data_IF_345621393155
#
_entry.id   IF_345621393155
#
_cell.length_a   1.000
_cell.length_b   1.000
_cell.length_c   1.000
_cell.angle_alpha   90.00
_cell.angle_beta   90.00
_cell.angle_gamma   90.00
#
_symmetry.space_group_name_H-M   'P 1'
#
loop_
_entity.id
_entity.type
_entity.pdbx_description
1 polymer ?
#
# COMPACT_ATOMS: atom_id res chain seq x y z
N UNK A 1 16.76 14.59 6.12
CA UNK A 1 16.26 13.17 4.68
C UNK A 1 16.31 14.39 3.76
N UNK A 2 16.37 13.90 2.61
CA UNK A 2 15.49 14.60 1.54
C UNK A 2 14.56 14.10 1.22
N UNK A 3 13.28 15.13 0.83
CA UNK A 3 12.35 14.79 0.24
C UNK A 3 12.56 13.49 -1.23
N UNK A 4 11.55 12.99 -1.14
CA UNK A 4 11.61 11.81 -2.37
C UNK A 4 10.51 11.61 -2.92
N UNK A 5 10.61 11.07 -4.04
CA UNK A 5 9.03 10.83 -5.02
C UNK A 5 10.09 9.71 -6.04
N UNK A 6 9.45 8.23 -6.07
CA UNK A 6 9.47 7.35 -6.61
C UNK A 6 8.32 7.08 -7.56
N UNK A 7 8.10 6.63 -8.72
CA UNK A 7 7.31 6.23 -9.24
C UNK A 7 7.68 5.10 -10.53
N UNK A 8 6.72 4.55 -10.93
CA UNK A 8 6.48 3.09 -11.80
C UNK A 8 4.94 3.39 -12.94
N UNK A 9 4.79 2.39 -13.36
CA UNK A 9 3.51 1.58 -14.28
C UNK A 9 2.44 1.57 -13.46
N UNK A 10 1.48 2.80 -13.01
CA UNK A 10 0.23 2.61 -12.42
C UNK A 10 0.57 2.97 -10.48
N UNK A 11 1.24 3.00 -10.23
CA UNK A 11 2.10 3.29 -8.87
C UNK A 11 3.19 4.54 -8.80
N UNK A 12 2.72 5.54 -7.47
CA UNK A 12 3.69 6.83 -6.91
C UNK A 12 3.90 6.39 -5.48
N UNK A 13 5.07 7.01 -4.82
CA UNK A 13 5.47 6.70 -3.40
C UNK A 13 6.70 8.23 -3.49
N UNK A 14 5.96 8.63 -2.22
CA UNK A 14 6.41 9.82 -1.66
C UNK A 14 6.61 9.85 -0.22
N UNK A 15 7.78 10.57 0.22
CA UNK A 15 8.17 10.99 1.28
C UNK A 15 8.63 12.37 1.11
N UNK A 16 7.81 13.54 2.17
CA UNK A 16 8.62 15.14 2.68
C UNK A 16 8.91 14.80 4.39
N UNK A 17 9.79 14.90 4.89
CA UNK A 17 10.16 14.75 5.71
C UNK A 17 10.03 16.01 6.34
N UNK A 18 10.25 17.24 5.70
CA UNK A 18 9.82 18.39 6.45
C UNK A 18 8.55 19.17 6.19
N UNK A 19 7.74 18.61 5.62
CA UNK A 19 6.09 18.53 5.58
C UNK A 19 5.96 19.03 7.11
N UNK A 20 4.81 19.31 7.19
CA UNK A 20 4.06 19.50 9.17
C UNK A 20 3.13 18.80 9.13
N UNK A 21 2.17 18.73 7.93
CA UNK A 21 1.33 17.55 8.32
C UNK A 21 1.17 16.16 7.64
N UNK A 22 0.85 16.15 5.79
CA UNK A 22 1.31 15.59 4.92
C UNK A 22 2.72 14.73 4.84
N UNK A 23 2.83 13.97 5.09
CA UNK A 23 4.88 13.54 4.86
C UNK A 23 4.76 12.29 4.24
N UNK A 24 3.32 11.52 4.14
CA UNK A 24 3.44 10.33 2.75
C UNK A 24 2.86 10.94 1.50
N UNK A 25 3.30 10.27 0.62
CA UNK A 25 2.36 10.40 -0.47
C UNK A 25 2.37 9.12 -1.11
N UNK A 26 1.11 8.33 -1.66
CA UNK A 26 0.80 7.55 -2.18
C UNK A 26 -0.29 7.33 -3.70
N UNK A 27 -0.03 7.00 -4.50
CA UNK A 27 -0.76 7.42 -5.40
C UNK A 27 -0.42 6.92 -7.42
N UNK A 28 -1.62 6.16 -8.08
CA UNK A 28 -1.52 5.38 -9.29
C UNK A 28 -1.06 6.49 -9.98
N UNK A 29 -1.36 6.36 -11.57
CA UNK A 29 -0.86 6.89 -12.39
C UNK A 29 -2.02 8.50 -12.80
N UNK A 30 -3.29 8.24 -12.43
CA UNK A 30 -4.13 9.31 -12.74
C UNK A 30 -4.35 10.13 -11.07
N UNK A 31 -4.49 9.73 -10.52
CA UNK A 31 -4.40 9.80 -8.68
C UNK A 31 -3.43 9.92 -7.64
N UNK A 32 -2.97 10.72 -7.00
CA UNK A 32 -1.83 10.39 -5.44
C UNK A 32 -3.07 11.31 -4.48
N UNK A 33 -2.72 10.71 -2.76
CA UNK A 33 -2.89 11.48 -2.36
C UNK A 33 -1.79 11.89 -0.98
N UNK A 34 -2.11 12.80 -0.25
CA UNK A 34 -1.29 12.98 0.86
C UNK A 34 -1.59 12.19 2.45
N UNK A 35 -0.52 11.82 2.66
CA UNK A 35 -0.51 10.87 4.37
C UNK A 35 0.23 11.44 5.18
N UNK A 36 -0.59 11.55 6.43
CA UNK A 36 -0.09 11.78 7.78
C UNK A 36 1.01 10.65 8.25
N UNK A 37 1.89 11.20 9.18
CA UNK A 37 2.71 10.20 9.41
C UNK A 37 2.18 8.96 9.72
N UNK A 38 1.23 9.24 10.51
CA UNK A 38 0.50 8.14 11.17
C UNK A 38 0.16 7.08 10.19
N UNK A 39 -0.48 7.55 9.38
CA UNK A 39 -1.25 6.76 8.05
C UNK A 39 -0.45 6.15 7.52
N UNK A 40 0.84 6.87 6.99
CA UNK A 40 1.78 6.13 6.29
C UNK A 40 2.60 5.13 7.55
N UNK A 41 2.80 5.51 8.59
CA UNK A 41 3.27 3.95 9.57
C UNK A 41 2.13 2.98 9.28
N UNK A 42 0.72 3.44 9.64
CA UNK A 42 0.02 2.10 9.50
C UNK A 42 -0.47 1.17 8.45
N UNK A 43 -0.46 2.06 7.04
CA UNK A 43 -0.15 1.71 6.19
C UNK A 43 0.75 0.35 5.73
N UNK A 44 2.18 1.04 6.14
CA UNK A 44 3.15 0.11 5.87
C UNK A 44 3.20 -1.29 6.89
N UNK A 45 2.45 -0.88 7.80
CA UNK A 45 2.03 -2.58 8.77
C UNK A 45 0.74 -3.02 8.31
N UNK A 46 0.10 -2.69 8.06
CA UNK A 46 -1.06 -3.52 7.74
C UNK A 46 -0.77 -4.43 6.14
N UNK A 47 -0.12 -2.90 5.17
CA UNK A 47 0.24 -3.57 4.07
C UNK A 47 1.20 -4.88 4.23
N UNK A 48 2.84 -4.57 4.78
CA UNK A 48 3.34 -6.04 5.35
C UNK A 48 2.68 -7.15 6.24
N UNK A 49 1.52 -6.59 6.70
CA UNK A 49 0.55 -7.96 7.29
C UNK A 49 0.04 -8.56 6.37
N UNK A 50 -0.63 -8.28 5.32
CA UNK A 50 -1.44 -8.40 4.27
C UNK A 50 -0.73 -9.18 3.21
N UNK A 51 0.67 -9.05 2.81
CA UNK A 51 1.51 -9.67 1.95
C UNK A 51 1.95 -10.43 2.58
N UNK A 52 2.16 -10.75 3.44
CA UNK A 52 2.64 -12.22 4.38
C UNK A 52 1.81 -13.04 4.71
N UNK A 53 0.08 -12.62 4.61
CA UNK A 53 -0.68 -13.19 4.60
C UNK A 53 -0.93 -13.90 3.35
N UNK A 54 -1.10 -13.11 2.55
CA UNK A 54 -1.35 -13.79 1.46
C UNK A 54 -0.62 -14.56 0.52
N UNK A 55 1.10 -14.53 0.97
CA UNK A 55 2.14 -14.98 0.84
C UNK A 55 2.27 -16.72 1.19
N UNK A 56 1.80 -16.35 2.50
CA UNK A 56 1.57 -17.80 3.39
C UNK A 56 0.46 -18.91 2.70
N UNK A 57 -0.68 -18.46 1.98
CA UNK A 57 -2.01 -18.54 1.69
C UNK A 57 -2.22 -19.66 0.60
N UNK A 58 -0.07 -19.20 -0.13
CA UNK A 58 0.01 -19.56 -1.78
C UNK A 58 0.37 -21.03 -1.29
N UNK A 59 0.43 -21.48 -0.71
CA UNK A 59 0.69 -22.71 -0.39
C UNK A 59 -0.51 -23.92 -0.06
N UNK A 60 -1.95 -23.34 0.25
CA UNK A 60 -2.43 -23.86 1.07
C UNK A 60 -4.04 -23.86 -0.08
N UNK A 61 -3.83 -23.27 -1.27
CA UNK A 61 -4.90 -22.94 -2.34
C UNK A 61 -4.67 -23.56 -3.91
N UNK A 62 -5.42 -23.82 -4.21
CA UNK A 62 -5.76 -24.67 -5.79
C UNK A 62 -5.21 -23.33 -6.47
N UNK A 63 -4.79 -23.76 -7.84
CA UNK A 63 -4.87 -22.48 -8.33
C UNK A 63 -5.76 -21.77 -8.63
N UNK A 64 -6.75 -22.53 -8.77
CA UNK A 64 -7.83 -22.17 -9.23
C UNK A 64 -9.27 -21.24 -8.56
N UNK A 65 -8.47 -21.38 -6.90
CA UNK A 65 -9.00 -20.26 -5.85
C UNK A 65 -8.29 -18.96 -5.83
N UNK A 66 -9.56 -17.74 -5.88
CA UNK A 66 -9.26 -16.69 -5.37
C UNK A 66 -9.04 -16.06 -3.82
N UNK A 67 -8.73 -15.26 -3.26
CA UNK A 67 -9.00 -15.11 -2.10
C UNK A 67 -8.77 -13.54 -1.58
N UNK A 68 -9.64 -13.22 -0.65
CA UNK A 68 -9.83 -11.36 -0.07
C UNK A 68 -9.46 -11.99 1.49
N UNK A 69 -8.17 -10.73 1.43
CA UNK A 69 -7.38 -10.61 3.18
C UNK A 69 -7.84 -9.31 2.89
N UNK A 70 -8.69 -8.88 4.27
CA UNK A 70 -8.34 -7.42 5.19
C UNK A 70 -7.92 -7.10 6.08
N UNK A 71 -7.18 -6.09 6.29
CA UNK A 71 -6.71 -5.27 7.72
C UNK A 71 -6.79 -4.19 7.88
N UNK A 72 -7.32 -3.76 9.32
CA UNK A 72 -7.39 -2.26 9.14
C UNK A 72 -7.20 -1.55 10.80
N UNK A 73 -6.93 -1.10 10.97
CA UNK A 73 -7.03 -0.06 12.12
C UNK A 73 -7.71 1.18 12.26
N UNK A 74 -7.45 2.29 13.02
CA UNK A 74 -8.60 3.08 13.72
C UNK A 74 -8.28 4.15 12.19
N UNK A 75 -7.23 4.61 11.54
CA UNK A 75 -7.08 5.16 10.39
C UNK A 75 -7.29 4.71 9.10
N UNK A 76 -7.24 3.51 8.89
CA UNK A 76 -7.66 2.44 7.74
C UNK A 76 -7.94 1.36 7.43
N UNK A 77 -8.35 1.09 6.32
CA UNK A 77 -8.49 -0.23 5.72
C UNK A 77 -7.77 -0.66 4.58
N UNK A 78 -7.40 -1.72 4.22
CA UNK A 78 -6.81 -2.58 3.33
C UNK A 78 -7.19 -3.68 3.10
N UNK A 79 -7.71 -4.57 1.71
CA UNK A 79 -7.76 -5.32 1.21
C UNK A 79 -6.93 -5.64 -0.04
N UNK A 80 -6.04 -7.06 0.32
CA UNK A 80 -5.88 -7.57 -1.15
C UNK A 80 -6.64 -8.40 -1.37
N UNK A 81 -6.61 -8.63 -2.45
CA UNK A 81 -7.68 -9.78 -3.54
C UNK A 81 -7.29 -10.18 -4.44
N UNK A 82 -7.11 -11.32 -5.15
CA UNK A 82 -7.13 -11.59 -6.76
C UNK A 82 -6.32 -13.32 -6.14
N UNK A 83 -5.42 -13.64 -6.53
CA UNK A 83 -4.29 -15.08 -6.66
C UNK A 83 -3.68 -14.26 -5.46
N UNK A 84 -2.52 -15.91 -4.63
CA UNK A 84 -1.36 -15.39 -4.03
C UNK A 84 -0.67 -14.60 -4.83
N UNK A 85 -0.41 -14.84 -6.34
CA UNK A 85 0.80 -14.32 -7.03
C UNK A 85 0.39 -13.24 -7.45
N UNK A 86 -1.61 -12.68 -7.65
CA UNK A 86 -1.76 -11.85 -8.55
C UNK A 86 -2.85 -11.24 -8.54
N UNK A 87 -2.54 -10.39 -7.23
CA UNK A 87 -4.05 -9.78 -6.56
C UNK A 87 -4.27 -8.17 -6.37
N UNK A 88 -5.09 -7.41 -6.35
CA UNK A 88 -5.30 -6.13 -6.20
C UNK A 88 -5.51 -5.80 -5.06
N UNK A 89 -4.81 -4.41 -4.40
CA UNK A 89 -4.77 -3.79 -3.29
C UNK A 89 -5.63 -2.49 -3.12
N UNK A 90 -6.86 -2.95 -2.73
CA UNK A 90 -7.57 -1.48 -2.30
C UNK A 90 -7.16 -0.76 -0.58
N UNK A 91 -7.16 0.67 -0.70
CA UNK A 91 -7.50 1.20 0.73
C UNK A 91 -8.41 1.78 1.14
N UNK A 92 -8.92 2.18 2.16
CA UNK A 92 -9.82 3.47 3.15
C UNK A 92 -9.21 3.92 3.71
N UNK A 93 -9.44 5.37 3.25
CA UNK A 93 -8.70 5.98 5.15
C UNK A 93 -9.73 6.65 5.67
N UNK A 94 -10.16 6.61 7.01
CA UNK A 94 -11.18 6.94 7.89
C UNK A 94 -10.97 8.25 8.25
N UNK A 95 -10.31 8.84 8.18
CA UNK A 95 -9.67 9.86 8.91
C UNK A 95 -9.54 11.32 8.00
N UNK A 96 -9.38 12.84 8.49
CA UNK A 96 -9.53 13.77 7.39
C UNK A 96 -10.33 13.91 7.12
N UNK A 97 -9.84 14.63 5.28
CA UNK A 97 -10.76 14.22 4.21
C UNK A 97 -11.42 13.01 4.17
N UNK A 98 -10.79 11.64 4.20
CA UNK A 98 -10.92 10.44 3.91
C UNK A 98 -10.84 10.24 2.63
N UNK A 99 -10.26 9.12 2.28
CA UNK A 99 -10.58 8.43 0.57
C UNK A 99 -10.12 7.17 0.65
N UNK A 100 -11.17 6.41 -0.65
CA UNK A 100 -10.75 5.13 -1.57
C UNK A 100 -9.48 5.23 -2.41
N UNK A 101 -8.68 4.47 -2.76
CA UNK A 101 -7.97 3.90 -3.86
C UNK A 101 -7.23 2.55 -4.12
N UNK A 102 -7.12 2.25 -5.04
CA UNK A 102 -6.96 1.12 -5.23
C UNK A 102 -5.15 1.19 -6.30
N UNK A 103 -4.29 -0.18 -6.15
CA UNK A 103 -3.69 -0.03 -7.04
C UNK A 103 -3.84 -1.96 -7.71
N UNK A 104 -3.59 -1.95 -9.12
CA UNK A 104 -4.20 -3.06 -9.97
C UNK A 104 -2.75 -4.17 -9.32
N UNK A 105 -2.84 -5.49 -9.80
CA UNK A 105 -2.29 -6.42 -9.65
C UNK A 105 -1.18 -6.56 -10.49
N UNK A 106 -1.01 -5.77 -11.57
CA UNK A 106 0.04 -5.44 -12.25
C UNK A 106 1.02 -4.40 -11.78
N UNK A 107 0.41 -3.50 -10.76
CA UNK A 107 1.31 -2.15 -10.47
C UNK A 107 1.63 -2.25 -8.68
N UNK A 108 1.31 -3.82 -8.44
CA UNK A 108 1.67 -3.93 -6.92
C UNK A 108 3.26 -4.29 -6.61
N UNK A 109 3.64 -5.59 -7.38
CA UNK A 109 4.68 -5.80 -7.30
C UNK A 109 6.16 -4.51 -7.24
N UNK A 110 6.05 -3.83 -8.00
CA UNK A 110 6.61 -2.56 -8.07
C UNK A 110 6.74 -1.82 -7.29
N UNK A 111 5.29 -1.38 -6.62
CA UNK A 111 5.26 -0.87 -5.49
C UNK A 111 5.82 -1.26 -4.05
N UNK A 112 5.25 -2.60 -3.63
CA UNK A 112 5.91 -3.41 -2.72
C UNK A 112 7.71 -2.82 -2.81
N UNK A 113 8.31 -3.18 -4.03
CA UNK A 113 9.73 -3.39 -3.89
C UNK A 113 10.17 -1.81 -3.60
N UNK A 114 9.67 -0.84 -4.02
CA UNK A 114 9.69 0.55 -3.88
C UNK A 114 9.38 0.96 -2.77
N UNK A 115 8.26 0.12 -2.18
CA UNK A 115 8.14 0.68 -0.37
C UNK A 115 9.27 0.36 0.32
N UNK A 116 9.79 -1.18 0.36
CA UNK A 116 10.79 -1.83 1.15
C UNK A 116 12.31 -0.67 0.92
N UNK A 117 12.33 -0.64 -0.14
CA UNK A 117 13.53 0.06 -0.54
C UNK A 117 13.41 1.51 0.03
N UNK A 118 12.51 2.42 0.46
CA UNK A 118 11.99 3.01 1.21
C UNK A 118 12.24 3.15 2.69
N UNK A 119 11.83 1.91 3.02
CA UNK A 119 12.40 1.53 4.57
C UNK A 119 13.70 0.91 5.13
N UNK A 120 14.57 0.62 3.88
CA UNK A 120 16.13 0.48 4.31
C UNK A 120 16.40 1.75 4.41
N UNK A 121 15.75 2.79 4.27
CA UNK A 121 16.86 4.25 3.96
C UNK A 121 16.25 5.04 5.70
N UNK A 122 15.25 4.27 6.30
CA UNK A 122 15.10 5.01 7.71
C UNK A 122 15.80 4.46 8.76
#
# INVERSE_FOLDING_TARGET
MEKILKYGSGWRLGWNPTAAVYKGLIGGDDWAIELTEAEWQDLRRLLSQLTATMAAMATELMDEESIACEAESELLWLEAAGFPDNYSLRFILYQGRGCEGNWSATALPELLAAWDNLLYNF
#
